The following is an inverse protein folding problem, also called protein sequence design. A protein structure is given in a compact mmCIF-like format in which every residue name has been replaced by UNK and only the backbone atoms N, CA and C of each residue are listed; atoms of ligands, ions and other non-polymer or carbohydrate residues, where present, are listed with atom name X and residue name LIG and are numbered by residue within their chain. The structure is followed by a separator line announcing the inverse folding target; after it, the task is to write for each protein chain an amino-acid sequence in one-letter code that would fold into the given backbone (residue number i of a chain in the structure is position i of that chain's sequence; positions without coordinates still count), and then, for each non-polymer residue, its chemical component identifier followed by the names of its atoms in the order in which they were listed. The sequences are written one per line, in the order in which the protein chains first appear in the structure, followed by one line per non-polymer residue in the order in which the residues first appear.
data_IF_033377973557
#
_entry.id   IF_033377973557
#
_cell.length_a   1.000
_cell.length_b   1.000
_cell.length_c   1.000
_cell.angle_alpha   90.00
_cell.angle_beta   90.00
_cell.angle_gamma   90.00
#
_symmetry.space_group_name_H-M   'P 1'
#
loop_
_entity.id
_entity.type
_entity.pdbx_description
1 polymer ?
#
# COMPACT_ATOMS: atom_id res chain seq x y z
N UNK A 1 64.91 -13.37 -56.27
CA UNK A 1 64.86 -12.23 -55.36
C UNK A 1 64.05 -11.29 -56.27
N UNK A 2 62.73 -11.20 -56.01
CA UNK A 2 61.78 -10.61 -55.27
C UNK A 2 60.41 -11.85 -54.73
N UNK A 3 59.69 -11.96 -53.34
CA UNK A 3 59.01 -13.05 -53.52
C UNK A 3 57.68 -12.32 -53.35
N UNK A 4 56.30 -12.18 -54.17
CA UNK A 4 55.74 -11.08 -54.12
C UNK A 4 54.56 -12.08 -53.06
N UNK A 5 54.69 -11.40 -52.28
CA UNK A 5 53.82 -11.87 -51.07
C UNK A 5 52.13 -11.45 -51.52
N UNK A 6 51.61 -12.55 -51.33
CA UNK A 6 50.13 -12.12 -51.50
C UNK A 6 49.70 -11.56 -50.18
N UNK A 7 48.51 -10.56 -50.75
CA UNK A 7 47.87 -9.80 -49.79
C UNK A 7 46.32 -10.85 -49.43
N UNK A 8 46.44 -10.77 -48.12
CA UNK A 8 45.29 -11.64 -47.61
C UNK A 8 43.89 -11.17 -47.66
N UNK A 9 43.19 -11.48 -48.55
CA UNK A 9 41.84 -11.26 -49.45
C UNK A 9 40.49 -11.49 -48.47
N UNK A 10 40.96 -11.14 -46.85
CA UNK A 10 40.14 -11.43 -46.06
C UNK A 10 39.38 -10.11 -45.41
N UNK A 11 39.59 -8.67 -46.06
CA UNK A 11 38.90 -7.29 -45.34
C UNK A 11 37.91 -6.90 -46.10
N UNK A 12 37.17 -7.27 -47.16
CA UNK A 12 35.97 -6.74 -47.97
C UNK A 12 34.72 -7.19 -46.84
N UNK A 13 34.50 -8.55 -46.49
CA UNK A 13 33.42 -9.39 -45.87
C UNK A 13 33.28 -8.46 -44.56
N UNK A 14 34.67 -8.37 -43.60
CA UNK A 14 34.71 -7.76 -42.46
C UNK A 14 33.96 -6.05 -42.24
N UNK A 15 34.73 -5.46 -43.25
CA UNK A 15 34.08 -3.78 -43.15
C UNK A 15 32.17 -3.82 -43.60
N UNK A 16 32.04 -4.62 -44.12
CA UNK A 16 30.61 -4.38 -44.40
C UNK A 16 29.55 -5.04 -43.45
N UNK A 17 29.93 -6.05 -42.57
CA UNK A 17 29.48 -6.53 -41.35
C UNK A 17 29.31 -5.19 -39.89
N UNK A 18 30.88 -3.94 -40.17
CA UNK A 18 30.86 -3.56 -38.90
C UNK A 18 30.07 -2.11 -39.98
N UNK A 19 30.23 -1.95 -40.83
CA UNK A 19 29.10 -0.85 -41.24
C UNK A 19 27.61 -0.70 -40.72
N UNK A 20 27.28 -2.31 -40.97
CA UNK A 20 25.48 -2.29 -41.11
C UNK A 20 25.12 -2.62 -39.39
N UNK A 21 26.49 -2.97 -38.27
CA UNK A 21 25.86 -3.17 -37.09
C UNK A 21 26.14 -1.76 -36.31
N UNK A 22 27.00 -0.93 -37.05
CA UNK A 22 26.70 1.21 -36.76
C UNK A 22 25.37 1.32 -37.05
N UNK A 23 25.08 1.32 -38.49
CA UNK A 23 23.59 1.48 -39.09
C UNK A 23 22.47 1.23 -38.60
N UNK A 24 22.18 -0.19 -38.03
CA UNK A 24 21.44 -0.55 -37.07
C UNK A 24 21.29 -0.03 -35.79
N UNK A 25 22.51 0.19 -35.10
CA UNK A 25 22.42 0.45 -33.55
C UNK A 25 22.08 2.14 -33.56
N UNK A 26 22.12 3.26 -34.83
CA UNK A 26 21.84 4.03 -35.21
C UNK A 26 20.36 4.58 -35.07
N UNK A 27 20.04 3.59 -35.93
CA UNK A 27 18.62 3.60 -36.39
C UNK A 27 17.53 3.39 -35.16
N UNK A 28 17.86 2.30 -34.41
CA UNK A 28 17.56 2.07 -33.32
C UNK A 28 17.60 3.10 -32.31
N UNK A 29 18.47 3.48 -32.14
CA UNK A 29 18.91 4.92 -31.15
C UNK A 29 17.55 5.97 -31.45
N UNK A 30 17.79 6.35 -33.07
CA UNK A 30 16.74 7.36 -33.24
C UNK A 30 15.62 7.10 -32.87
N UNK A 31 14.96 5.71 -32.90
CA UNK A 31 13.48 4.92 -32.81
C UNK A 31 13.28 5.37 -31.20
N UNK A 32 14.40 4.51 -30.19
CA UNK A 32 14.27 4.92 -29.21
C UNK A 32 13.64 6.18 -28.66
N UNK A 33 14.42 7.35 -29.20
CA UNK A 33 14.04 9.05 -28.69
C UNK A 33 12.65 9.13 -29.02
N UNK A 34 12.08 8.59 -29.95
CA UNK A 34 10.40 8.60 -29.86
C UNK A 34 9.46 8.06 -29.18
N UNK A 35 9.96 7.81 -28.25
CA UNK A 35 9.18 7.48 -27.20
C UNK A 35 8.60 8.63 -26.46
N UNK A 36 7.40 8.57 -25.92
CA UNK A 36 6.00 9.31 -25.56
C UNK A 36 6.86 9.57 -23.76
N UNK A 37 5.64 9.98 -23.28
CA UNK A 37 5.87 10.30 -21.70
C UNK A 37 5.08 9.69 -20.95
N UNK A 38 5.48 9.34 -19.14
CA UNK A 38 5.01 8.21 -18.39
C UNK A 38 6.10 7.19 -18.37
N UNK A 39 5.55 5.97 -17.67
CA UNK A 39 6.45 5.12 -17.12
C UNK A 39 6.57 3.99 -18.03
N UNK A 40 4.98 3.45 -19.10
CA UNK A 40 5.55 2.93 -20.15
C UNK A 40 6.41 3.36 -21.37
N UNK A 41 5.87 5.24 -21.49
CA UNK A 41 6.96 5.45 -22.68
C UNK A 41 8.38 5.74 -21.70
N UNK A 42 9.03 5.50 -20.90
CA UNK A 42 10.07 5.29 -20.45
C UNK A 42 10.41 3.94 -20.49
N UNK A 43 9.88 3.04 -20.41
CA UNK A 43 10.30 1.14 -20.53
C UNK A 43 10.45 1.17 -21.94
N UNK A 44 9.65 2.51 -23.20
CA UNK A 44 9.80 1.98 -24.48
C UNK A 44 11.38 2.61 -24.78
N UNK A 45 11.72 3.53 -24.57
CA UNK A 45 12.79 4.52 -24.67
C UNK A 45 14.12 3.48 -24.27
N UNK A 46 13.90 3.10 -22.71
CA UNK A 46 15.34 2.51 -22.47
C UNK A 46 15.08 0.63 -23.19
N UNK A 47 14.39 0.78 -23.44
CA UNK A 47 13.86 -0.94 -23.98
C UNK A 47 14.40 -0.33 -25.35
N UNK A 48 14.63 0.59 -26.48
CA UNK A 48 15.57 0.80 -26.98
C UNK A 48 16.47 1.31 -27.41
N UNK A 49 17.14 1.64 -26.26
CA UNK A 49 18.34 1.95 -25.89
C UNK A 49 19.38 1.00 -25.75
N UNK A 50 18.55 0.14 -25.08
CA UNK A 50 19.31 -0.61 -24.77
C UNK A 50 20.28 -1.81 -26.07
N UNK A 51 19.26 -2.16 -27.11
CA UNK A 51 19.95 -3.03 -27.94
C UNK A 51 20.51 -1.93 -28.57
N UNK A 52 20.30 -0.44 -28.82
CA UNK A 52 20.79 0.60 -29.94
C UNK A 52 22.82 0.33 -29.63
N UNK A 53 22.93 0.72 -27.73
CA UNK A 53 24.36 0.91 -27.15
C UNK A 53 25.21 -0.45 -27.63
N UNK A 54 24.22 -1.46 -27.27
CA UNK A 54 24.67 -2.91 -27.21
C UNK A 54 25.29 -3.32 -28.55
N UNK A 55 24.49 -2.59 -29.70
CA UNK A 55 25.68 -2.61 -31.23
C UNK A 55 26.36 -2.07 -31.37
N UNK A 56 26.35 -0.67 -30.69
CA UNK A 56 26.79 0.35 -30.63
C UNK A 56 28.67 -0.04 -29.90
N UNK A 57 28.30 -0.69 -29.30
CA UNK A 57 29.41 -1.27 -28.26
C UNK A 57 30.04 -2.67 -29.03
N UNK A 58 29.31 -3.60 -29.57
CA UNK A 58 29.60 -4.83 -30.54
C UNK A 58 30.62 -3.72 -32.12
N UNK A 59 30.07 -3.01 -32.37
CA UNK A 59 31.10 -2.14 -33.57
C UNK A 59 32.16 -1.75 -32.53
N UNK A 60 32.39 -1.26 -31.61
CA UNK A 60 33.83 -0.64 -30.75
C UNK A 60 34.52 -1.64 -30.31
N UNK A 61 33.87 -2.44 -29.73
CA UNK A 61 35.27 -3.89 -29.96
C UNK A 61 35.17 -4.42 -31.08
N UNK A 62 34.81 -4.37 -32.36
CA UNK A 62 35.21 -5.31 -33.56
C UNK A 62 36.21 -4.06 -33.97
N UNK A 63 36.32 -2.89 -34.05
CA UNK A 63 36.65 -1.49 -34.23
C UNK A 63 38.28 -1.94 -33.86
N UNK A 64 39.11 -2.73 -33.78
CA UNK A 64 40.36 -2.72 -33.15
C UNK A 64 40.97 -1.00 -32.39
N UNK A 65 40.58 -0.22 -32.42
CA UNK A 65 40.83 1.35 -32.13
C UNK A 65 39.57 2.04 -31.07
N UNK A 66 38.59 1.07 -30.68
CA UNK A 66 37.95 1.90 -29.74
C UNK A 66 37.57 1.27 -28.17
N UNK A 67 38.88 1.00 -27.67
CA UNK A 67 38.49 0.56 -26.28
C UNK A 67 37.45 1.91 -25.61
N UNK A 68 37.74 3.00 -25.38
CA UNK A 68 37.40 4.04 -24.90
C UNK A 68 35.47 3.89 -25.29
N UNK A 69 34.92 4.17 -26.66
CA UNK A 69 33.80 4.16 -27.14
C UNK A 69 33.40 2.79 -26.38
N UNK A 70 33.68 1.51 -26.90
CA UNK A 70 33.02 0.20 -26.37
C UNK A 70 33.46 0.41 -24.80
N UNK A 71 33.90 0.77 -23.98
CA UNK A 71 33.99 1.43 -22.30
C UNK A 71 32.52 2.44 -22.35
N UNK A 72 32.05 3.31 -22.80
CA UNK A 72 31.05 4.16 -22.74
C UNK A 72 29.77 3.56 -23.04
N UNK A 73 29.70 3.23 -23.99
CA UNK A 73 28.99 2.30 -24.76
C UNK A 73 27.78 1.25 -23.52
N UNK A 74 29.37 0.22 -23.19
CA UNK A 74 28.71 -0.51 -22.03
C UNK A 74 28.02 -0.30 -20.70
N UNK A 75 29.01 1.11 -20.12
CA UNK A 75 28.23 1.74 -19.59
C UNK A 75 26.71 2.44 -19.38
N UNK A 76 26.86 3.09 -20.55
CA UNK A 76 25.06 3.30 -21.10
C UNK A 76 24.24 2.29 -20.98
N UNK A 77 24.59 1.04 -21.93
CA UNK A 77 23.70 -0.29 -21.63
C UNK A 77 23.86 -0.47 -20.49
N UNK A 78 24.65 -0.83 -19.26
CA UNK A 78 23.96 -1.12 -17.80
C UNK A 78 23.48 -0.11 -17.52
N UNK A 79 23.21 1.48 -17.61
CA UNK A 79 22.56 2.79 -16.74
C UNK A 79 20.94 1.78 -17.60
N UNK A 80 20.78 1.99 -19.03
CA UNK A 80 19.71 1.35 -19.28
C UNK A 80 19.08 0.03 -18.87
N UNK A 81 19.60 -0.92 -18.72
CA UNK A 81 19.14 -2.15 -18.17
C UNK A 81 18.82 -1.97 -16.43
N UNK A 82 19.66 -0.88 -16.10
CA UNK A 82 19.27 -0.24 -14.18
C UNK A 82 18.01 -0.05 -14.61
N UNK A 83 17.92 0.97 -15.10
CA UNK A 83 16.87 1.92 -15.50
C UNK A 83 15.31 1.00 -15.48
N UNK A 84 15.66 0.41 -16.95
CA UNK A 84 14.33 -0.66 -17.04
C UNK A 84 14.04 -1.90 -16.13
N UNK A 85 14.78 -1.90 -15.23
CA UNK A 85 14.79 -2.92 -13.71
C UNK A 85 13.90 -2.06 -12.99
N UNK A 86 14.35 -1.18 -12.53
CA UNK A 86 13.80 -0.25 -11.43
C UNK A 86 12.51 -0.01 -12.15
N UNK A 87 12.01 0.66 -13.12
CA UNK A 87 11.01 0.99 -13.67
C UNK A 87 9.94 -0.42 -13.93
N UNK A 88 10.45 -1.48 -13.92
CA UNK A 88 9.39 -2.82 -14.32
C UNK A 88 9.23 -3.17 -12.78
N UNK A 89 10.19 -2.67 -11.99
CA UNK A 89 9.96 -3.22 -10.29
C UNK A 89 8.96 -2.74 -9.65
N UNK A 90 8.71 -0.83 -10.36
CA UNK A 90 7.95 0.05 -9.79
C UNK A 90 6.46 -0.18 -10.55
N UNK A 91 6.43 -0.61 -11.54
CA UNK A 91 5.00 -0.83 -12.24
C UNK A 91 4.70 -2.14 -11.93
N UNK A 92 5.03 -3.36 -11.68
CA UNK A 92 4.86 -4.38 -10.79
C UNK A 92 4.30 -3.80 -9.67
N UNK A 93 4.85 -3.51 -8.81
CA UNK A 93 4.56 -2.92 -7.32
C UNK A 93 3.04 -1.80 -7.69
N UNK A 94 3.44 -1.22 -8.59
CA UNK A 94 1.91 0.04 -8.54
C UNK A 94 1.05 -1.25 -9.38
N UNK A 95 1.00 -2.28 -9.98
CA UNK A 95 -0.12 -2.67 -10.47
C UNK A 95 -0.73 -3.63 -9.74
N UNK A 96 -0.28 -4.28 -9.06
CA UNK A 96 -0.48 -4.95 -7.81
C UNK A 96 -1.28 -4.26 -6.91
N UNK A 97 -0.75 -3.07 -6.44
CA UNK A 97 -1.83 -2.21 -5.80
C UNK A 97 -3.14 -1.63 -6.69
N UNK A 98 -2.96 -1.49 -7.91
CA UNK A 98 -4.37 -1.07 -8.53
C UNK A 98 -5.00 -2.48 -8.54
N UNK A 99 -5.15 -3.46 -8.38
CA UNK A 99 -6.53 -4.67 -8.37
C UNK A 99 -6.59 -4.76 -7.46
N UNK A 100 -6.08 -4.52 -6.13
CA UNK A 100 -6.57 -4.28 -4.77
C UNK A 100 -7.40 -3.26 -4.16
N UNK A 101 -6.63 -1.82 -4.90
CA UNK A 101 -7.77 -1.26 -4.60
C UNK A 101 -9.23 -1.07 -5.49
N UNK A 102 -8.76 -2.06 -6.86
CA UNK A 102 -10.28 -2.04 -7.66
C UNK A 102 -10.87 -2.94 -6.98
N UNK A 103 -10.31 -4.35 -6.26
CA UNK A 103 -11.02 -5.13 -5.65
C UNK A 103 -11.87 -4.78 -4.42
N UNK A 104 -10.98 -3.97 -3.80
CA UNK A 104 -11.72 -3.31 -2.83
C UNK A 104 -12.92 -2.34 -3.53
N UNK A 105 -12.88 -1.30 -4.43
CA UNK A 105 -13.88 -0.73 -5.04
C UNK A 105 -14.78 -1.24 -5.33
N UNK A 106 -14.19 -2.49 -5.90
CA UNK A 106 -16.15 -3.28 -6.05
C UNK A 106 -16.60 -3.92 -4.97
N UNK A 107 -15.71 -4.34 -3.97
CA UNK A 107 -16.85 -4.62 -2.59
C UNK A 107 -17.39 -4.70 -2.12
N UNK A 108 -16.66 -3.09 -1.81
CA UNK A 108 -17.17 -2.30 -0.65
C UNK A 108 -17.81 -0.70 -0.96
N UNK A 109 -17.04 -0.26 -2.09
CA UNK A 109 -17.46 1.08 -2.64
C UNK A 109 -18.62 0.67 -3.50
N UNK A 110 -18.58 0.11 -4.22
CA UNK A 110 -19.44 -0.18 -5.49
C UNK A 110 -20.86 -0.33 -4.97
N UNK A 111 -21.30 -1.25 -3.64
CA UNK A 111 -22.66 -1.87 -2.94
C UNK A 111 -23.52 -0.58 -2.32
N UNK A 112 -22.05 0.65 -2.08
CA UNK A 112 -22.16 1.96 -0.98
C UNK A 112 -22.54 2.69 -2.22
N UNK A 113 -22.94 2.79 -3.53
CA UNK A 113 -23.17 4.09 -4.51
C UNK A 113 -22.22 4.39 -4.27
N UNK A 114 -21.39 4.49 -4.16
CA UNK A 114 -19.46 5.89 -4.13
C UNK A 114 -19.05 5.90 -5.62
N UNK A 115 -19.22 6.80 -6.26
CA UNK A 115 -18.52 7.65 -7.72
C UNK A 115 -16.74 6.96 -7.43
N UNK A 116 -16.88 6.49 -8.58
CA UNK A 116 -15.23 6.46 -8.79
C UNK A 116 -13.66 7.98 -8.75
N UNK A 117 -14.90 8.84 -9.01
CA UNK A 117 -13.74 10.16 -8.55
C UNK A 117 -14.10 10.65 -6.87
N UNK A 118 -14.66 10.36 -6.04
CA UNK A 118 -14.56 10.13 -4.47
C UNK A 118 -13.24 9.33 -4.45
N UNK A 119 -13.73 8.26 -4.44
CA UNK A 119 -12.94 7.07 -3.76
C UNK A 119 -11.23 7.51 -4.43
N UNK A 120 -11.30 7.94 -5.73
CA UNK A 120 -9.70 7.99 -5.86
C UNK A 120 -9.21 9.49 -5.19
N UNK A 121 -10.37 10.48 -4.65
CA UNK A 121 -9.82 11.42 -4.21
C UNK A 121 -9.29 10.81 -2.12
N UNK A 122 -9.99 9.86 -1.95
CA UNK A 122 -9.61 8.77 -0.91
C UNK A 122 -8.77 8.13 -1.08
N UNK A 123 -8.94 7.27 -2.21
CA UNK A 123 -7.43 6.61 -2.37
C UNK A 123 -6.37 7.20 -2.48
N UNK A 124 -6.19 8.86 -2.84
CA UNK A 124 -5.18 9.46 -2.60
C UNK A 124 -4.74 9.96 -1.06
N UNK A 125 -5.32 10.40 -0.34
CA UNK A 125 -5.46 10.09 0.92
C UNK A 125 -4.32 9.37 1.42
N UNK A 126 -4.85 7.86 1.07
CA UNK A 126 -3.84 6.79 1.53
C UNK A 126 -2.54 7.07 1.83
N UNK A 127 -1.46 6.96 2.83
CA UNK A 127 0.01 7.01 3.42
C UNK A 127 0.60 6.25 2.13
N UNK A 128 0.34 6.25 0.94
CA UNK A 128 1.38 5.77 -0.21
C UNK A 128 1.78 4.62 -0.42
N UNK A 129 1.20 3.60 0.73
CA UNK A 129 1.78 2.40 0.80
C UNK A 129 0.67 1.16 1.20
N UNK A 130 0.22 0.55 0.46
CA UNK A 130 -0.17 -0.98 1.07
C UNK A 130 0.82 -1.59 1.37
N UNK A 131 0.82 -1.86 3.52
CA UNK A 131 2.07 -2.34 3.94
C UNK A 131 1.45 -3.72 4.47
N UNK A 132 2.20 -4.38 3.71
CA UNK A 132 2.32 -5.96 3.77
C UNK A 132 2.37 -6.71 5.47
N UNK A 133 1.77 -7.63 6.53
CA UNK A 133 1.99 -7.50 7.63
C UNK A 133 2.11 -8.81 7.31
N UNK A 134 3.37 -9.85 7.89
CA UNK A 134 3.42 -11.38 7.93
C UNK A 134 2.86 -12.23 8.76
N UNK A 135 2.01 -13.20 8.34
CA UNK A 135 1.76 -14.01 9.89
C UNK A 135 2.51 -13.80 11.04
N UNK A 136 2.44 -13.52 12.06
CA UNK A 136 2.54 -13.25 13.62
C UNK A 136 3.53 -12.23 13.82
N UNK A 137 3.48 -11.17 12.40
CA UNK A 137 3.70 -9.61 12.49
C UNK A 137 2.78 -9.19 13.64
N UNK A 138 3.14 -8.13 14.66
CA UNK A 138 2.28 -7.46 15.41
C UNK A 138 2.16 -5.62 14.81
N UNK A 139 0.93 -5.79 14.70
CA UNK A 139 0.51 -4.26 13.61
C UNK A 139 0.73 -3.38 14.53
N UNK A 140 -0.25 -4.13 16.04
CA UNK A 140 -0.40 -2.68 17.01
C UNK A 140 -0.31 -3.68 18.78
N UNK A 141 0.61 -3.29 19.94
CA UNK A 141 0.59 -3.60 20.55
C UNK A 141 0.01 -2.39 21.97
N UNK A 142 -0.35 -3.56 22.60
CA UNK A 142 -1.16 -2.65 24.01
C UNK A 142 -0.70 -2.11 24.72
N UNK A 143 -0.94 -0.50 24.78
CA UNK A 143 -0.32 0.31 25.66
C UNK A 143 1.02 1.16 25.41
N UNK A 144 1.32 0.46 24.11
CA UNK A 144 2.59 1.38 23.81
C UNK A 144 2.17 1.51 22.01
N UNK A 145 1.46 1.22 21.18
CA UNK A 145 1.04 1.79 20.07
C UNK A 145 0.48 2.71 19.90
N UNK A 146 1.11 3.85 19.64
CA UNK A 146 -0.25 5.60 19.66
C UNK A 146 -1.25 5.37 18.72
N UNK A 147 -2.19 6.06 18.50
CA UNK A 147 -3.41 5.99 17.30
C UNK A 147 -3.59 7.08 17.08
N UNK A 148 -2.79 6.99 15.96
CA UNK A 148 -2.00 8.24 14.96
C UNK A 148 -2.69 8.34 13.34
N UNK A 149 -3.13 6.54 13.13
CA UNK A 149 -3.69 6.57 11.82
C UNK A 149 -5.19 5.53 12.37
N UNK A 150 -5.74 5.61 11.25
CA UNK A 150 -6.70 4.72 10.88
C UNK A 150 -6.45 3.53 9.68
N UNK A 151 -7.02 2.25 9.44
CA UNK A 151 -5.80 1.16 9.05
C UNK A 151 -7.34 0.82 8.61
N UNK A 152 -7.47 0.07 7.41
CA UNK A 152 -8.13 -1.06 7.11
C UNK A 152 -7.83 -1.67 5.64
N UNK A 153 -8.05 -3.08 5.97
CA UNK A 153 -7.79 -4.63 6.21
C UNK A 153 -8.08 -5.18 4.63
N UNK A 154 -6.97 -5.16 3.45
CA UNK A 154 -7.86 -5.73 2.14
C UNK A 154 -7.19 -7.04 1.91
N UNK A 155 -6.76 -7.74 2.79
CA UNK A 155 -6.51 -8.91 2.74
C UNK A 155 -5.88 -9.78 3.92
N UNK A 156 -6.56 -11.47 4.06
CA UNK A 156 -5.79 -11.69 5.36
C UNK A 156 -6.61 -11.55 6.15
N UNK A 157 -6.04 -11.61 7.90
CA UNK A 157 -6.30 -12.00 9.03
C UNK A 157 -6.47 -11.32 10.26
N UNK A 158 -6.42 -10.73 10.81
CA UNK A 158 -6.06 -10.01 12.34
C UNK A 158 -6.69 -10.38 13.50
N UNK A 159 -5.85 -11.23 14.21
CA UNK A 159 -5.96 -11.72 15.87
C UNK A 159 -5.73 -10.40 16.43
N UNK A 160 -7.24 -9.86 17.04
CA UNK A 160 -7.17 -9.30 18.62
C UNK A 160 -7.53 -9.77 20.04
N UNK A 161 -6.24 -9.73 20.46
CA UNK A 161 -5.95 -9.69 21.92
C UNK A 161 -5.87 -8.75 23.20
N UNK A 162 -6.58 -8.93 23.93
CA UNK A 162 -6.12 -8.57 25.50
C UNK A 162 -5.63 -9.08 26.13
N UNK A 163 -4.33 -8.00 27.23
CA UNK A 163 -3.50 -9.14 28.11
C UNK A 163 -2.97 -10.50 27.26
N UNK A 164 -3.03 -10.98 26.41
CA UNK A 164 -2.54 -12.15 26.02
C UNK A 164 -3.63 -13.16 25.86
N UNK A 165 -5.33 -12.84 25.62
CA UNK A 165 -6.18 -13.78 25.49
C UNK A 165 -7.02 -13.22 24.48
N UNK A 166 -7.50 -14.13 23.76
CA UNK A 166 -7.76 -14.09 22.33
C UNK A 166 -9.52 -13.64 22.73
N UNK A 167 -9.76 -12.50 21.99
CA UNK A 167 -11.07 -11.49 21.96
C UNK A 167 -11.76 -12.31 20.22
N UNK A 168 -11.31 -11.51 19.45
CA UNK A 168 -11.92 -11.96 18.14
C UNK A 168 -10.82 -11.79 16.75
N UNK A 169 -11.36 -12.27 15.71
CA UNK A 169 -11.04 -12.05 14.60
C UNK A 169 -11.33 -10.85 13.89
N UNK A 170 -10.33 -9.84 13.13
CA UNK A 170 -10.62 -8.74 12.34
C UNK A 170 -10.60 -9.43 10.67
N UNK A 171 -11.65 -9.24 9.97
CA UNK A 171 -11.65 -10.26 8.66
C UNK A 171 -11.37 -9.44 7.41
N UNK A 172 -11.33 -9.47 6.17
CA UNK A 172 -10.85 -8.95 5.05
C UNK A 172 -12.23 -7.75 4.98
N UNK A 173 -11.91 -6.53 4.93
CA UNK A 173 -12.49 -5.37 4.31
C UNK A 173 -13.19 -5.01 5.51
N UNK A 174 -12.63 -4.57 6.45
CA UNK A 174 -12.83 -4.60 7.97
C UNK A 174 -12.04 -3.38 8.43
N UNK A 175 -12.00 -2.56 9.21
CA UNK A 175 -10.90 -1.47 9.79
C UNK A 175 -10.54 -2.42 10.86
N UNK A 176 -9.05 -2.14 11.02
CA UNK A 176 -8.26 -2.72 12.56
C UNK A 176 -8.82 -1.34 13.44
N UNK A 177 -8.72 -0.04 13.21
CA UNK A 177 -8.76 0.44 14.30
C UNK A 177 -9.92 1.71 14.70
N UNK A 178 -11.05 1.13 14.09
CA UNK A 178 -12.32 1.88 14.47
C UNK A 178 -12.76 2.06 15.42
N UNK A 179 -12.66 1.26 16.60
CA UNK A 179 -13.01 1.75 17.95
C UNK A 179 -12.14 2.63 18.57
N UNK A 180 -10.88 2.65 18.06
CA UNK A 180 -10.28 3.45 18.87
C UNK A 180 -9.82 4.81 18.07
N UNK A 181 -10.06 4.68 17.16
CA UNK A 181 -10.46 6.38 15.86
C UNK A 181 -11.48 7.17 16.79
N UNK A 182 -12.96 6.45 16.73
CA UNK A 182 -13.95 6.80 17.36
C UNK A 182 -13.74 7.07 18.35
N UNK A 183 -13.25 6.53 19.32
CA UNK A 183 -12.78 7.10 20.89
C UNK A 183 -12.07 8.05 21.17
N UNK A 184 -11.63 8.54 20.34
CA UNK A 184 -9.88 9.80 20.48
C UNK A 184 -10.55 11.08 19.75
N UNK A 185 -10.61 11.95 20.58
CA UNK A 185 -11.23 13.60 20.11
C UNK A 185 -10.19 13.78 18.94
N UNK A 186 -9.88 14.64 17.88
CA UNK A 186 -9.15 14.64 17.02
C UNK A 186 -7.82 15.23 17.37
N UNK A 187 -7.85 16.29 18.75
CA UNK A 187 -6.66 16.71 19.36
C UNK A 187 -6.01 15.93 20.45
N UNK A 188 -6.72 14.28 20.99
CA UNK A 188 -6.28 13.19 21.92
C UNK A 188 -5.44 12.59 21.52
N UNK A 189 -4.46 12.36 22.41
CA UNK A 189 -2.97 11.47 21.93
C UNK A 189 -3.63 10.02 22.67
N UNK A 190 -4.07 8.77 21.93
CA UNK A 190 -4.19 7.77 22.56
C UNK A 190 -3.35 6.50 22.10
N UNK A 191 -3.59 5.37 23.65
CA UNK A 191 -2.99 4.66 22.79
C UNK A 191 -3.51 2.99 22.37
N UNK A 192 -3.21 2.23 21.60
CA UNK A 192 -3.74 1.17 21.47
C UNK A 192 -4.63 -0.17 22.55
N UNK A 193 -5.57 -0.54 23.34
CA UNK A 193 -5.67 -0.84 24.45
C UNK A 193 -5.58 -2.59 24.25
N UNK A 194 -5.49 -2.63 22.68
CA UNK A 194 -5.52 -4.09 22.44
C UNK A 194 -4.53 -4.69 21.73
N UNK A 195 -3.79 -5.50 21.31
CA UNK A 195 -2.22 -6.02 20.78
C UNK A 195 -3.18 -6.67 19.48
N UNK A 196 -3.03 -5.95 18.39
CA UNK A 196 -3.37 -6.50 16.61
C UNK A 196 -2.29 -7.46 15.86
N UNK A 197 -2.25 -8.62 15.68
CA UNK A 197 -1.18 -9.49 15.65
C UNK A 197 -1.98 -10.33 14.33
N UNK A 198 -1.18 -10.34 13.19
CA UNK A 198 -1.25 -11.00 11.76
C UNK A 198 -1.63 -12.45 12.54
N UNK A 199 -2.64 -13.70 12.02
CA UNK A 199 -2.69 -14.56 11.72
C UNK A 199 -2.27 -15.47 10.56
N UNK A 200 -2.67 -14.68 9.59
CA UNK A 200 -1.76 -14.73 8.18
C UNK A 200 -1.72 -13.78 7.32
N UNK A 201 -1.26 -14.08 6.00
CA UNK A 201 -0.01 -12.75 5.54
C UNK A 201 -1.27 -12.03 5.44
N UNK A 202 -0.97 -10.94 5.85
CA UNK A 202 -2.12 -9.89 5.35
C UNK A 202 -2.06 -8.24 4.98
N UNK A 203 -2.75 -8.05 4.06
CA UNK A 203 -2.44 -6.33 3.70
C UNK A 203 -3.17 -5.49 3.87
N UNK A 204 -2.95 -3.98 4.55
CA UNK A 204 -4.24 -3.32 4.96
C UNK A 204 -3.29 -1.96 4.69
N UNK A 205 -3.64 -0.81 4.17
CA UNK A 205 -3.78 0.69 3.84
C UNK A 205 -4.46 1.47 5.14
N UNK A 206 -3.37 2.58 5.06
CA UNK A 206 -3.74 3.37 6.23
C UNK A 206 -3.84 4.98 5.81
N UNK A 207 -4.42 5.36 6.32
CA UNK A 207 -4.51 6.85 6.63
C UNK A 207 -4.14 7.77 8.01
N UNK A 208 -3.20 8.72 7.56
CA UNK A 208 -2.47 9.43 8.48
C UNK A 208 -3.83 10.24 9.11
N UNK A 209 -4.43 10.63 10.51
CA UNK A 209 -5.37 10.83 11.39
C UNK A 209 -5.52 12.46 10.62
N UNK A 210 -4.47 13.20 10.91
CA UNK A 210 -4.55 14.52 9.89
C UNK A 210 -5.05 14.81 8.71
N UNK A 211 -4.44 13.58 7.85
CA UNK A 211 -5.03 14.44 6.26
C UNK A 211 -6.44 13.53 6.03
N UNK A 212 -6.55 12.26 6.82
CA UNK A 212 -8.50 12.10 6.65
C UNK A 212 -9.17 12.75 7.15
N UNK A 213 -9.02 13.39 8.43
CA UNK A 213 -9.41 14.40 8.93
C UNK A 213 -9.50 15.75 7.98
N UNK A 214 -8.65 16.33 7.50
CA UNK A 214 -8.92 16.93 6.31
C UNK A 214 -9.55 16.96 5.19
N UNK A 215 -10.24 15.73 4.74
CA UNK A 215 -10.72 15.47 3.62
C UNK A 215 -12.13 15.34 3.95
N UNK A 216 -12.62 14.53 5.19
CA UNK A 216 -13.91 14.52 5.89
C UNK A 216 -14.37 15.91 5.80
N UNK A 217 -13.57 17.27 6.37
CA UNK A 217 -13.74 18.51 6.76
C UNK A 217 -13.55 19.20 5.04
N UNK A 218 -13.63 19.08 4.34
CA UNK A 218 -13.22 19.40 3.15
C UNK A 218 -15.18 18.84 2.19
N UNK A 219 -14.97 17.53 2.22
CA UNK A 219 -16.17 17.06 1.93
C UNK A 219 -17.17 16.71 2.63
N UNK A 220 -18.63 16.83 2.65
CA UNK A 220 -19.91 16.55 3.46
C UNK A 220 -19.94 14.91 2.80
N UNK A 221 -19.55 14.71 1.66
CA UNK A 221 -19.82 13.77 1.04
C UNK A 221 -19.56 12.12 1.76
N UNK A 222 -17.97 12.46 1.76
CA UNK A 222 -16.76 11.67 2.34
C UNK A 222 -17.01 11.46 4.34
N UNK A 223 -17.20 12.55 4.23
CA UNK A 223 -17.76 12.89 6.21
C UNK A 223 -18.91 11.56 6.22
N UNK A 224 -19.94 12.07 5.78
CA UNK A 224 -21.04 10.96 5.58
C UNK A 224 -20.70 9.21 5.61
N UNK A 225 -20.20 9.30 4.33
CA UNK A 225 -19.37 7.88 3.88
C UNK A 225 -18.88 7.39 5.18
N UNK A 226 -17.93 7.60 5.54
CA UNK A 226 -16.64 7.54 6.86
C UNK A 226 -17.67 7.00 8.29
N UNK A 227 -18.63 8.07 8.64
CA UNK A 227 -19.77 7.79 9.27
C UNK A 227 -20.65 6.44 9.68
N UNK A 228 -20.94 6.52 8.03
CA UNK A 228 -21.62 4.83 7.93
C UNK A 228 -21.06 3.70 8.08
N UNK A 229 -19.74 4.00 7.14
CA UNK A 229 -18.56 2.73 7.16
C UNK A 229 -18.24 2.65 8.59
N UNK A 230 -17.52 3.64 9.42
CA UNK A 230 -17.16 3.33 10.46
C UNK A 230 -18.24 2.87 11.51
N UNK A 231 -19.70 3.05 11.55
CA UNK A 231 -21.12 3.06 12.72
C UNK A 231 -20.97 1.53 12.14
N UNK A 232 -21.09 0.89 10.91
CA UNK A 232 -21.28 -0.48 10.65
C UNK A 232 -20.51 -1.07 10.95
N UNK A 233 -19.10 -0.41 10.92
CA UNK A 233 -17.73 -2.21 11.32
C UNK A 233 -17.83 -1.80 12.90
N UNK A 234 -18.06 -1.09 13.70
CA UNK A 234 -17.91 -1.11 15.03
C UNK A 234 -19.07 -1.53 15.60
N UNK A 235 -20.30 -1.60 14.87
CA UNK A 235 -21.38 -2.04 15.30
C UNK A 235 -21.55 -4.02 15.05
N UNK A 236 -20.92 -4.13 14.16
CA UNK A 236 -20.31 -5.60 13.51
C UNK A 236 -19.34 -6.33 14.51
N UNK A 237 -18.07 -5.51 15.32
CA UNK A 237 -17.64 -5.86 15.92
C UNK A 237 -17.92 -6.32 17.51
N UNK A 238 -18.90 -5.14 17.69
CA UNK A 238 -19.81 -5.32 19.17
C UNK A 238 -20.74 -6.18 19.04
N UNK A 239 -21.24 -6.52 18.22
CA UNK A 239 -22.43 -8.01 18.11
C UNK A 239 -21.70 -9.36 18.23
N UNK A 240 -20.48 -9.40 17.63
CA UNK A 240 -19.23 -10.13 17.41
C UNK A 240 -19.11 -10.50 18.87
N UNK A 241 -18.50 -9.66 19.59
CA UNK A 241 -18.02 -9.45 20.89
C UNK A 241 -19.30 -10.00 21.64
N UNK A 242 -20.47 -9.45 21.64
CA UNK A 242 -21.45 -9.62 22.54
C UNK A 242 -22.03 -11.22 22.08
N UNK A 243 -22.02 -12.12 21.44
CA UNK A 243 -22.28 -13.34 20.99
C UNK A 243 -21.47 -14.02 21.50
N UNK A 244 -20.14 -13.79 21.84
CA UNK A 244 -19.22 -14.69 22.01
C UNK A 244 -19.54 -14.15 23.78
N UNK A 245 -19.89 -13.07 24.10
CA UNK A 245 -20.00 -13.30 25.96
C UNK A 245 -21.62 -13.96 26.12
N UNK A 246 -22.80 -13.78 25.11
CA UNK A 246 -24.00 -15.01 25.24
C UNK A 246 -23.37 -16.47 25.14
N UNK A 247 -22.72 -17.00 24.31
CA UNK A 247 -21.78 -18.12 24.58
C UNK A 247 -21.52 -18.40 25.76
N UNK A 248 -20.42 -17.81 26.12
CA UNK A 248 -19.89 -18.04 27.50
C UNK A 248 -20.54 -17.32 29.22
N UNK A 249 -21.24 -17.12 28.89
CA UNK A 249 -21.62 -16.63 30.44
C UNK A 249 -23.49 -16.74 30.25
N UNK A 250 -23.83 -17.24 28.81
CA UNK A 250 -25.33 -16.90 29.20
C UNK A 250 -26.15 -15.83 29.10
N UNK A 251 -25.38 -14.26 29.53
CA UNK A 251 -26.29 -13.00 28.97
C UNK A 251 -25.60 -12.13 27.89
N UNK A 252 -27.10 -12.08 27.01
CA UNK A 252 -27.12 -11.30 25.72
C UNK A 252 -27.30 -10.24 26.60
N UNK A 253 -25.93 -8.99 26.18
CA UNK A 253 -26.39 -7.82 25.81
C UNK A 253 -27.36 -6.91 25.41
N UNK A 254 -28.01 -6.22 25.71
CA UNK A 254 -29.06 -5.18 24.56
C UNK A 254 -28.26 -4.08 24.39
N UNK A 255 -27.33 -4.13 23.15
CA UNK A 255 -26.25 -2.90 22.76
C UNK A 255 -27.53 -1.63 22.56
N UNK A 256 -28.86 -1.94 22.39
CA UNK A 256 -29.88 -0.72 21.64
C UNK A 256 -30.06 -0.04 23.17
N UNK A 257 -30.08 -0.39 24.25
CA UNK A 257 -30.24 0.53 25.44
C UNK A 257 -28.46 1.00 25.77
N UNK A 258 -28.34 1.93 26.16
CA UNK A 258 -27.13 2.44 26.55
C UNK A 258 -27.55 2.69 28.07
N UNK A 259 -28.55 2.49 28.96
CA UNK A 259 -28.97 3.26 29.80
C UNK A 259 -29.34 2.14 30.97
N UNK A 260 -28.97 0.71 31.06
CA UNK A 260 -29.38 -0.18 32.04
C UNK A 260 -28.53 -1.02 32.88
N UNK A 261 -27.20 -0.67 32.48
CA UNK A 261 -25.74 -1.44 32.64
C UNK A 261 -25.34 -0.79 34.35
N UNK A 262 -25.37 0.71 34.91
CA UNK A 262 -25.08 0.82 35.87
C UNK A 262 -25.93 0.52 37.28
N UNK A 263 -26.43 -0.45 37.33
CA UNK A 263 -27.72 -0.36 38.11
C UNK A 263 -27.76 -2.16 39.03
N UNK A 264 -26.96 -3.01 38.12
CA UNK A 264 -27.00 -4.01 38.70
C UNK A 264 -25.71 -4.98 39.13
N UNK A 265 -24.65 -3.86 39.27
CA UNK A 265 -23.89 -4.60 40.60
C UNK A 265 -23.50 -4.27 41.83
N UNK A 266 -24.61 -3.20 42.02
CA UNK A 266 -24.56 -2.19 43.52
C UNK A 266 -25.78 -2.67 44.15
N UNK A 267 -26.29 -3.91 44.42
CA UNK A 267 -27.04 -4.38 45.44
C UNK A 267 -26.33 -5.02 46.69
N UNK A 268 -25.25 -4.43 47.29
CA UNK A 268 -24.71 -4.41 48.25
C UNK A 268 -24.03 -3.25 49.19
N UNK A 269 -23.97 -2.31 49.08
CA UNK A 269 -23.48 -1.05 49.60
C UNK A 269 -24.31 0.29 49.50
N UNK A 270 -25.25 -0.10 50.18
CA UNK A 270 -25.88 1.07 51.06
C UNK A 270 -25.36 1.36 52.31
N UNK A 271 -24.11 2.32 52.07
CA UNK A 271 -24.12 3.10 53.52
C UNK A 271 -22.61 3.88 52.97
N UNK A 272 -22.25 4.54 52.63
CA UNK A 272 -21.26 6.16 53.32
C UNK A 272 -20.99 6.42 51.82
N UNK A 273 -21.41 8.19 52.45
CA UNK A 273 -21.03 9.23 52.18
C UNK A 273 -20.58 9.94 50.86
N UNK A 274 -21.51 10.73 51.20
CA UNK A 274 -21.24 12.13 50.02
C UNK A 274 -19.95 12.87 50.15
N UNK A 275 -18.90 12.70 49.02
CA UNK A 275 -18.98 14.17 48.22
C UNK A 275 -17.81 14.28 47.15
N UNK A 276 -18.53 15.07 46.77
CA UNK A 276 -17.85 15.57 45.16
C UNK A 276 -17.03 15.14 43.74
N UNK A 277 -18.37 16.31 43.25
CA UNK A 277 -17.85 16.67 41.35
C UNK A 277 -17.96 15.77 40.55
N UNK A 278 -19.52 16.31 39.70
CA UNK A 278 -19.49 16.37 38.38
C UNK A 278 -18.45 16.91 37.99
N UNK A 279 -17.91 15.81 36.64
CA UNK A 279 -19.04 16.52 35.37
C UNK A 279 -18.87 14.83 34.66
N UNK A 280 -20.30 14.90 33.53
CA UNK A 280 -20.16 14.69 32.42
C UNK A 280 -21.70 14.88 31.76
N UNK A 281 -21.67 15.61 30.77
CA UNK A 281 -22.22 16.71 30.24
C UNK A 281 -23.00 15.83 28.98
N UNK A 282 -24.19 15.63 28.93
CA UNK A 282 -25.06 15.00 28.42
C UNK A 282 -25.45 15.55 26.64
N UNK A 283 -24.76 14.53 25.99
CA UNK A 283 -25.42 14.48 24.70
C UNK A 283 -26.10 15.02 23.92
N UNK A 284 -25.65 15.59 23.08
CA UNK A 284 -26.47 16.41 22.27
C UNK A 284 -25.85 16.24 20.59
#
# INVERSE_FOLDING_TARGET
EEREKPIPAVEPVRNRTEGAIYHLGSTILFLGYMGGSGAYGCLFIFGFLSPAFLCLALWGRLTLCGADVFTWNLLLLLACLLQIYHLLYRLHREGVRGEELAALYQAVYLPLGVPVHVFKEISHAFGDRVVELRAGETYAVEGKTPIDQLSFLLSGRINVSLEGQFLHYIHRHQFLDSPEWESLRPNEEGKFQVTLTAEEDSRFVSWRRRRLYMLISKQRYVARLFSVMLGYDIAEKLYNLNNKLYIKSGVLLDIRLPSLYHDCHDSQWFHYRNDQKHPLVAWK
#
